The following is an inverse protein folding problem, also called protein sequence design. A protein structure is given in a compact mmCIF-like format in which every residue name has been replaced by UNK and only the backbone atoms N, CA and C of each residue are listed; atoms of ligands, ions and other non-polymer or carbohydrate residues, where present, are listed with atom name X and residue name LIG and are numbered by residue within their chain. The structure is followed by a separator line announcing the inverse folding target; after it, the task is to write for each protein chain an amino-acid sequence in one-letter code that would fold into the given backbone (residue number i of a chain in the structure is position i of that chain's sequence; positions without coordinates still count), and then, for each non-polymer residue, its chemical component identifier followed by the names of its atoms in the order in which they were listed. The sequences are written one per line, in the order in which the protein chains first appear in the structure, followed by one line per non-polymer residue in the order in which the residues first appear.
data_IF_444500119118
#
_entry.id   IF_444500119118
#
_cell.length_a   1.000
_cell.length_b   1.000
_cell.length_c   1.000
_cell.angle_alpha   90.00
_cell.angle_beta   90.00
_cell.angle_gamma   90.00
#
_symmetry.space_group_name_H-M   'P 1'
#
loop_
_entity.id
_entity.type
_entity.pdbx_description
1 polymer ?
#
# COMPACT_ATOMS: atom_id res chain seq x y z
N UNK A 1 14.44 -9.68 -19.43
CA UNK A 1 14.37 -11.10 -20.19
C UNK A 1 12.91 -11.02 -19.99
N UNK A 2 11.87 -11.21 -21.80
CA UNK A 2 10.73 -11.51 -21.50
C UNK A 2 10.11 -12.88 -21.47
N UNK A 3 9.43 -13.12 -20.50
CA UNK A 3 8.91 -14.35 -20.86
C UNK A 3 7.68 -14.90 -21.77
N UNK A 4 7.94 -15.65 -22.60
CA UNK A 4 6.73 -15.17 -23.82
C UNK A 4 5.48 -16.56 -23.06
N UNK A 5 4.47 -15.64 -23.10
CA UNK A 5 3.25 -16.76 -22.65
C UNK A 5 2.37 -15.16 -21.68
N UNK A 6 3.32 -15.00 -20.99
CA UNK A 6 2.42 -13.85 -20.46
C UNK A 6 1.31 -12.84 -20.01
N UNK A 7 0.51 -12.55 -19.35
CA UNK A 7 -0.62 -11.84 -19.80
C UNK A 7 -0.14 -10.45 -19.47
N UNK A 8 -0.46 -9.52 -20.39
CA UNK A 8 -0.55 -7.92 -20.23
C UNK A 8 -1.34 -7.36 -19.88
N UNK A 9 -1.56 -6.19 -19.61
CA UNK A 9 -2.80 -5.00 -19.94
C UNK A 9 -2.68 -4.50 -20.81
N UNK A 10 -3.82 -4.33 -21.97
CA UNK A 10 -3.55 -4.41 -23.08
C UNK A 10 -3.69 -2.74 -23.22
N UNK A 11 -3.04 -1.74 -24.09
CA UNK A 11 -3.01 -0.71 -24.00
C UNK A 11 -1.75 0.29 -23.20
N UNK A 12 -1.09 -0.38 -22.44
CA UNK A 12 -0.13 0.05 -21.44
C UNK A 12 0.91 -0.62 -21.87
N UNK A 13 2.01 -0.02 -22.47
CA UNK A 13 3.68 -0.50 -23.02
C UNK A 13 4.58 -0.47 -20.95
N UNK A 14 5.22 -1.47 -20.81
CA UNK A 14 5.78 -1.95 -19.58
C UNK A 14 7.29 -1.36 -19.61
N UNK A 15 7.44 -0.53 -19.36
CA UNK A 15 9.08 0.13 -19.15
C UNK A 15 10.07 -0.46 -18.28
N UNK A 16 9.82 -0.93 -17.29
CA UNK A 16 10.76 -2.06 -16.22
C UNK A 16 9.76 -2.42 -14.76
N UNK A 17 10.84 -3.52 -14.15
CA UNK A 17 10.20 -4.17 -12.86
C UNK A 17 10.19 -3.17 -12.21
N UNK A 18 9.48 -2.64 -11.01
CA UNK A 18 9.30 -2.29 -10.09
C UNK A 18 9.48 -2.94 -8.29
N UNK A 19 8.82 -4.21 -8.63
CA UNK A 19 8.91 -5.21 -7.33
C UNK A 19 7.94 -6.03 -7.86
N UNK A 20 8.65 -7.21 -7.08
CA UNK A 20 8.10 -9.22 -7.00
C UNK A 20 7.84 -9.29 -5.83
N UNK A 21 6.42 -10.24 -5.44
CA UNK A 21 6.52 -10.86 -3.89
C UNK A 21 5.28 -11.89 -4.16
N UNK A 22 5.07 -12.14 -3.13
CA UNK A 22 3.50 -13.54 -3.21
C UNK A 22 2.40 -12.87 -3.52
N UNK A 23 1.87 -11.23 -3.53
CA UNK A 23 1.08 -11.28 -4.36
C UNK A 23 1.59 -10.24 -5.58
N UNK A 24 2.00 -10.65 -6.40
CA UNK A 24 2.17 -10.78 -7.41
C UNK A 24 3.81 -9.81 -8.36
N UNK A 25 3.65 -9.17 -8.82
CA UNK A 25 4.49 -8.37 -10.08
C UNK A 25 3.81 -7.30 -10.16
N UNK A 26 4.92 -5.91 -9.87
CA UNK A 26 5.06 -4.59 -10.04
C UNK A 26 5.65 -4.09 -11.21
N UNK A 27 5.17 -3.50 -11.99
CA UNK A 27 5.80 -3.07 -13.37
C UNK A 27 5.63 -1.34 -13.20
N UNK A 28 5.99 -0.86 -13.85
CA UNK A 28 6.27 0.78 -13.93
C UNK A 28 6.10 0.55 -15.63
N UNK A 29 4.89 1.11 -16.49
CA UNK A 29 4.11 0.96 -17.94
C UNK A 29 4.21 2.45 -17.85
N UNK A 30 4.28 2.60 -19.49
CA UNK A 30 3.00 3.96 -20.09
C UNK A 30 1.83 3.57 -20.60
N UNK A 31 1.08 4.35 -20.59
CA UNK A 31 -0.52 4.48 -20.68
C UNK A 31 0.03 4.72 -22.47
N UNK A 32 -0.30 4.26 -23.69
CA UNK A 32 0.08 4.57 -25.01
C UNK A 32 -1.06 5.81 -25.45
N UNK A 33 -2.28 5.87 -24.89
CA UNK A 33 -2.88 6.88 -24.85
C UNK A 33 -2.58 7.97 -24.71
N UNK A 34 -2.17 7.96 -23.44
CA UNK A 34 -1.80 9.50 -22.68
C UNK A 34 -0.32 9.82 -22.84
N UNK A 35 0.53 8.80 -22.57
CA UNK A 35 1.94 8.96 -22.95
C UNK A 35 2.54 8.87 -21.61
N UNK A 36 1.51 8.40 -20.48
CA UNK A 36 1.95 9.10 -19.15
C UNK A 36 2.36 7.52 -18.41
N UNK A 37 2.98 7.64 -17.22
CA UNK A 37 3.74 6.53 -16.33
C UNK A 37 2.01 5.78 -15.17
N UNK A 38 2.25 4.91 -15.22
CA UNK A 38 1.53 4.23 -13.94
C UNK A 38 2.60 3.05 -13.43
N UNK A 39 2.28 2.64 -12.30
CA UNK A 39 2.50 1.19 -11.84
C UNK A 39 1.24 0.47 -12.33
N UNK A 40 1.58 -1.01 -12.90
CA UNK A 40 0.80 -1.69 -12.88
C UNK A 40 1.09 -3.33 -11.55
N UNK A 41 0.32 -3.49 -11.14
CA UNK A 41 0.51 -5.07 -10.36
C UNK A 41 -0.48 -5.79 -11.11
N UNK A 42 -0.25 -7.28 -11.31
CA UNK A 42 -0.08 -7.82 -11.82
C UNK A 42 -0.84 -9.13 -10.86
N UNK A 43 -2.12 -9.47 -10.61
CA UNK A 43 -2.30 -10.40 -9.71
C UNK A 43 -2.48 -11.86 -9.89
N UNK A 44 -1.82 -12.28 -9.05
CA UNK A 44 -1.79 -13.82 -9.06
C UNK A 44 -2.85 -14.51 -9.06
N UNK A 45 -3.08 -15.70 -10.01
CA UNK A 45 -4.04 -16.56 -10.49
C UNK A 45 -4.99 -16.91 -9.85
N UNK A 46 -5.03 -16.83 -8.34
CA UNK A 46 -5.63 -17.02 -7.04
C UNK A 46 -6.76 -15.94 -7.24
N UNK A 47 -6.60 -14.86 -7.42
CA UNK A 47 -7.26 -13.63 -7.51
C UNK A 47 -8.48 -13.90 -8.18
N UNK A 48 -8.58 -14.62 -9.29
CA UNK A 48 -9.58 -14.82 -10.05
C UNK A 48 -10.11 -16.36 -10.09
N UNK A 49 -9.65 -17.55 -9.33
CA UNK A 49 -10.10 -18.59 -9.45
C UNK A 49 -10.53 -18.80 -7.96
N UNK A 50 -10.36 -18.33 -6.93
CA UNK A 50 -11.14 -18.23 -6.10
C UNK A 50 -12.51 -17.67 -5.82
N UNK A 51 -13.46 -18.06 -5.60
CA UNK A 51 -14.81 -17.80 -5.46
C UNK A 51 -14.98 -16.51 -4.55
N UNK A 52 -15.61 -15.77 -4.81
CA UNK A 52 -16.01 -14.11 -4.53
C UNK A 52 -14.58 -13.39 -3.94
N UNK A 53 -13.22 -14.17 -4.66
CA UNK A 53 -12.61 -12.76 -4.64
C UNK A 53 -12.30 -12.22 -5.46
N UNK A 54 -12.62 -12.07 -6.48
CA UNK A 54 -12.20 -11.05 -7.71
C UNK A 54 -13.57 -10.25 -7.33
N UNK A 55 -14.94 -10.57 -6.98
CA UNK A 55 -16.25 -9.17 -7.03
C UNK A 55 -15.56 -8.70 -5.52
N UNK A 56 -15.11 -9.18 -4.61
CA UNK A 56 -14.53 -8.66 -3.43
C UNK A 56 -13.76 -7.68 -3.89
N UNK A 57 -12.22 -7.95 -4.52
CA UNK A 57 -11.42 -7.39 -4.81
C UNK A 57 -12.02 -6.11 -6.21
N UNK A 58 -12.77 -6.31 -6.53
CA UNK A 58 -13.06 -5.18 -7.60
C UNK A 58 -14.63 -4.46 -7.05
N UNK A 59 -14.74 -4.72 -5.22
CA UNK A 59 -15.87 -4.11 -5.16
C UNK A 59 -14.61 -2.45 -4.27
N UNK A 60 -13.54 -3.83 -3.34
CA UNK A 60 -12.71 -2.35 -3.00
C UNK A 60 -12.01 -1.81 -3.76
N UNK A 61 -11.46 -2.01 -4.86
CA UNK A 61 -11.07 -1.48 -6.03
C UNK A 61 -12.03 -0.11 -6.07
N UNK A 62 -13.12 0.01 -6.28
CA UNK A 62 -14.19 0.63 -6.81
C UNK A 62 -14.26 1.88 -5.71
N UNK A 63 -14.26 1.85 -4.37
CA UNK A 63 -14.27 2.29 -3.27
C UNK A 63 -12.97 3.43 -3.26
N UNK A 64 -11.87 2.25 -3.28
CA UNK A 64 -10.68 3.27 -3.22
C UNK A 64 -10.19 4.10 -4.87
N UNK A 65 -10.73 3.82 -5.72
CA UNK A 65 -10.94 4.57 -6.66
C UNK A 65 -11.16 5.95 -6.95
N UNK A 66 -12.60 6.73 -5.93
CA UNK A 66 -13.15 7.84 -5.41
C UNK A 66 -12.22 8.04 -4.60
N UNK A 67 -11.17 7.67 -3.66
CA UNK A 67 -10.61 8.28 -3.01
C UNK A 67 -9.29 8.85 -3.30
N UNK A 68 -9.08 10.57 -2.89
CA UNK A 68 -7.92 11.28 -3.02
C UNK A 68 -7.29 11.55 -1.72
N UNK A 69 -6.14 11.10 -1.18
CA UNK A 69 -6.04 10.73 -0.24
C UNK A 69 -4.01 11.12 -0.23
N UNK A 70 -3.28 12.08 0.30
CA UNK A 70 -1.91 12.24 0.28
C UNK A 70 -1.31 11.12 0.66
N UNK A 71 -1.31 10.07 1.34
CA UNK A 71 -0.92 9.17 1.54
C UNK A 71 -1.51 7.67 1.56
N UNK A 72 -2.14 7.94 0.36
CA UNK A 72 -2.49 6.51 -0.65
C UNK A 72 -2.26 6.94 -1.98
N UNK A 73 -1.84 5.65 -2.14
CA UNK A 73 -1.37 5.46 -4.17
C UNK A 73 -2.93 5.46 -4.50
N UNK A 74 -3.42 6.81 -5.35
CA UNK A 74 -4.61 6.07 -6.36
C UNK A 74 -4.44 5.24 -7.30
N UNK A 75 -5.85 4.43 -7.18
CA UNK A 75 -6.66 3.38 -7.84
C UNK A 75 -7.04 4.21 -9.28
N UNK A 76 -6.74 3.77 -10.36
CA UNK A 76 -7.12 4.20 -11.72
C UNK A 76 -7.53 2.91 -12.41
N UNK A 77 -7.46 1.40 -12.40
CA UNK A 77 -7.92 1.10 -13.39
C UNK A 77 -7.84 -0.73 -12.52
N UNK A 78 -8.65 -1.29 -12.84
CA UNK A 78 -8.69 -3.32 -12.97
C UNK A 78 -9.18 -3.22 -13.99
N UNK A 79 -7.61 -3.89 -14.17
CA UNK A 79 -8.13 -4.52 -15.73
C UNK A 79 -8.29 -6.19 -15.55
N UNK A 80 -9.25 -7.30 -15.88
CA UNK A 80 -9.22 -8.62 -16.13
C UNK A 80 -9.66 -9.36 -17.20
N UNK A 81 -9.70 -10.25 -17.07
CA UNK A 81 -9.77 -11.62 -18.69
C UNK A 81 -9.48 -12.58 -18.16
N UNK A 82 -9.86 -13.32 -19.55
CA UNK A 82 -9.59 -14.57 -19.15
C UNK A 82 -8.14 -15.41 -18.95
N UNK A 83 -7.10 -14.19 -19.08
CA UNK A 83 -5.86 -14.89 -19.12
C UNK A 83 -5.13 -14.55 -17.71
N UNK A 84 -6.07 -13.26 -17.07
CA UNK A 84 -4.98 -12.67 -16.14
C UNK A 84 -5.94 -11.47 -15.64
N UNK A 85 -5.56 -10.77 -14.09
CA UNK A 85 -6.17 -9.66 -13.08
C UNK A 85 -5.02 -8.90 -13.03
N UNK A 86 -4.94 -7.46 -13.00
CA UNK A 86 -4.70 -6.65 -12.97
C UNK A 86 -4.46 -5.18 -11.79
N UNK A 87 -4.01 -4.47 -11.65
CA UNK A 87 -4.58 -3.06 -10.76
C UNK A 87 -3.91 -2.15 -11.48
N UNK A 88 -4.04 -1.29 -12.47
CA UNK A 88 -3.23 -0.12 -12.63
C UNK A 88 -3.69 0.67 -11.54
N UNK A 89 -2.01 2.00 -11.12
CA UNK A 89 -2.11 2.69 -10.17
C UNK A 89 -1.69 3.72 -10.21
N UNK A 90 -1.18 4.91 -9.43
CA UNK A 90 -0.54 6.01 -8.98
C UNK A 90 0.81 5.37 -9.46
N UNK A 91 2.10 5.56 -9.83
CA UNK A 91 3.30 5.40 -9.56
C UNK A 91 4.30 5.91 -8.82
N UNK A 92 3.95 5.68 -7.35
CA UNK A 92 4.85 6.79 -5.89
C UNK A 92 5.99 7.01 -6.51
N UNK A 93 6.75 8.35 -7.02
CA UNK A 93 7.74 8.64 -6.86
C UNK A 93 8.64 8.44 -5.43
N UNK A 94 9.13 7.19 -5.22
CA UNK A 94 9.93 6.86 -3.81
C UNK A 94 10.19 5.31 -3.88
N UNK A 95 10.83 4.88 -3.04
CA UNK A 95 11.53 3.38 -2.49
C UNK A 95 10.67 2.96 -1.35
N UNK A 96 10.43 1.83 -1.12
CA UNK A 96 9.82 1.36 -0.15
C UNK A 96 10.45 0.92 1.63
N UNK A 97 9.99 1.02 2.13
CA UNK A 97 10.25 1.32 3.27
C UNK A 97 11.00 0.16 3.94
N UNK A 98 10.55 -0.96 3.25
CA UNK A 98 11.71 -2.08 3.16
C UNK A 98 12.89 -1.79 2.88
N UNK A 99 13.23 -1.10 1.78
CA UNK A 99 14.31 -0.48 1.38
C UNK A 99 15.16 0.39 1.79
N UNK A 100 14.72 1.52 2.22
CA UNK A 100 14.82 2.34 3.60
C UNK A 100 15.69 1.47 4.52
N UNK A 101 14.72 0.62 5.25
CA UNK A 101 15.44 -0.43 6.47
C UNK A 101 16.53 -1.00 6.22
N UNK A 102 16.71 -1.18 4.75
CA UNK A 102 17.89 -2.34 4.87
C UNK A 102 19.41 -1.35 4.50
N UNK A 103 19.01 -0.11 4.09
CA UNK A 103 20.16 0.58 4.21
C UNK A 103 20.36 0.83 5.57
N UNK A 104 19.44 1.39 6.13
CA UNK A 104 19.50 2.10 7.85
C UNK A 104 18.14 1.34 8.64
N UNK A 105 18.61 0.81 9.75
CA UNK A 105 17.99 0.30 10.92
C UNK A 105 18.66 0.04 12.20
N UNK A 106 18.21 0.92 13.20
CA UNK A 106 17.35 1.15 13.11
C UNK A 106 16.98 2.90 13.07
N UNK A 107 15.76 3.26 12.69
CA UNK A 107 16.17 4.97 12.21
C UNK A 107 15.32 5.52 13.40
N UNK A 108 15.71 7.00 13.05
CA UNK A 108 15.64 7.68 14.64
C UNK A 108 13.68 7.46 14.55
N UNK A 109 13.80 7.77 16.05
CA UNK A 109 12.51 7.77 16.35
C UNK A 109 11.33 8.97 15.67
N UNK A 110 11.88 10.39 15.44
CA UNK A 110 11.06 11.40 14.86
C UNK A 110 10.61 10.90 13.39
N UNK A 111 11.71 10.10 13.12
CA UNK A 111 11.27 9.40 11.17
C UNK A 111 10.54 8.19 11.30
N UNK A 112 10.64 7.54 12.64
CA UNK A 112 9.82 6.30 12.83
C UNK A 112 8.26 6.57 12.85
N UNK A 113 8.16 8.35 13.62
CA UNK A 113 6.71 8.43 14.52
C UNK A 113 6.37 9.33 12.54
N UNK A 114 6.79 9.87 12.07
CA UNK A 114 6.19 10.84 10.61
C UNK A 114 5.80 9.54 10.12
N UNK A 115 6.19 8.52 9.94
CA UNK A 115 5.61 7.31 8.53
C UNK A 115 4.93 6.47 9.70
N UNK A 116 4.93 6.53 10.33
CA UNK A 116 4.05 5.77 11.47
C UNK A 116 2.70 6.43 11.35
N UNK A 117 2.76 8.05 11.43
CA UNK A 117 1.43 8.86 11.54
C UNK A 117 1.09 8.73 9.73
N UNK A 118 1.63 8.77 8.74
CA UNK A 118 0.92 8.85 7.50
C UNK A 118 0.03 7.67 7.24
N UNK A 119 0.81 6.43 7.56
CA UNK A 119 0.31 5.18 7.71
C UNK A 119 -0.85 5.16 7.94
N UNK A 120 -1.15 5.73 9.55
CA UNK A 120 -2.76 6.29 10.52
C UNK A 120 -3.04 7.02 9.29
N UNK A 121 -2.70 7.84 8.79
CA UNK A 121 -3.87 8.74 7.88
C UNK A 121 -4.37 7.90 6.99
N UNK A 122 -3.52 7.46 6.33
CA UNK A 122 -4.01 6.64 5.07
C UNK A 122 -4.62 5.50 4.92
N UNK A 123 -4.60 5.21 6.32
CA UNK A 123 -5.48 3.66 7.29
C UNK A 123 -6.55 4.19 7.14
N UNK A 124 -6.86 5.75 7.86
CA UNK A 124 -8.02 6.35 8.42
C UNK A 124 -9.00 6.29 7.24
N UNK A 125 -8.29 7.06 6.12
CA UNK A 125 -8.97 7.55 4.60
C UNK A 125 -9.44 6.16 4.26
N UNK A 126 -8.99 4.98 4.51
CA UNK A 126 -9.78 3.43 3.40
C UNK A 126 -10.35 3.10 4.67
N UNK A 127 -10.43 3.16 6.21
CA UNK A 127 -10.93 2.71 6.78
C UNK A 127 -12.90 3.62 6.67
N UNK A 128 -12.35 4.70 6.65
CA UNK A 128 -13.80 5.15 6.29
C UNK A 128 -14.28 5.23 5.12
N UNK A 129 -13.55 4.71 4.11
CA UNK A 129 -14.01 4.32 2.95
C UNK A 129 -14.95 3.00 2.72
N UNK A 130 -14.52 2.35 4.16
CA UNK A 130 -15.04 0.68 4.15
C UNK A 130 -14.09 -0.19 3.87
N UNK A 131 -12.89 0.25 3.31
CA UNK A 131 -11.99 -1.06 2.72
C UNK A 131 -10.53 -0.91 3.81
N UNK A 132 -10.22 -2.28 4.18
CA UNK A 132 -9.43 -2.91 5.25
C UNK A 132 -8.37 -2.88 4.16
N UNK A 133 -6.62 -2.93 4.66
CA UNK A 133 -5.87 -2.99 4.26
C UNK A 133 -5.30 -4.68 3.58
N UNK A 134 -5.21 -4.79 5.32
CA UNK A 134 -5.05 -6.63 5.03
C UNK A 134 -3.99 -7.18 4.94
N UNK A 135 -2.50 -6.13 4.50
CA UNK A 135 -1.32 -6.47 4.55
C UNK A 135 -0.85 -5.82 4.78
N UNK A 136 -0.70 -4.78 5.59
CA UNK A 136 0.39 -3.54 5.90
C UNK A 136 1.87 -3.81 6.23
N UNK A 137 2.48 -3.42 5.94
CA UNK A 137 4.20 -4.20 6.00
C UNK A 137 5.17 -2.95 5.29
N UNK A 138 6.43 -3.32 5.16
CA UNK A 138 7.37 -2.03 4.85
C UNK A 138 7.53 -2.38 3.09
N UNK A 139 6.99 -3.35 2.72
CA UNK A 139 7.04 -3.32 1.53
C UNK A 139 5.92 -2.78 0.79
N UNK A 140 5.26 -2.52 1.35
CA UNK A 140 3.92 -1.56 1.55
C UNK A 140 3.96 -0.09 1.62
N UNK A 141 4.56 0.59 2.38
CA UNK A 141 4.88 1.85 2.60
C UNK A 141 5.73 2.40 1.78
N UNK A 142 5.31 3.63 0.39
CA UNK A 142 6.44 4.20 -0.08
C UNK A 142 7.01 5.43 0.14
N UNK A 143 8.27 5.66 0.91
CA UNK A 143 8.97 6.99 1.20
C UNK A 143 9.62 7.33 0.24
N UNK A 144 9.17 8.63 -0.09
CA UNK A 144 9.18 9.52 -1.08
C UNK A 144 10.53 10.69 -0.39
N UNK A 145 11.10 11.67 -1.29
CA UNK A 145 12.67 12.10 -1.57
C UNK A 145 12.26 13.43 -0.44
N UNK A 146 10.50 13.42 -0.46
CA UNK A 146 10.30 15.12 0.59
C UNK A 146 9.72 14.64 1.70
N UNK A 147 9.87 13.31 2.25
CA UNK A 147 10.02 12.91 3.73
C UNK A 147 8.36 12.35 3.47
N UNK A 148 7.45 12.79 2.52
CA UNK A 148 6.10 12.09 2.29
C UNK A 148 6.14 10.48 2.44
N UNK A 149 5.28 10.19 3.19
CA UNK A 149 5.05 8.22 2.49
C UNK A 149 3.69 8.18 2.09
N UNK A 150 3.43 7.35 0.99
CA UNK A 150 2.47 6.96 0.78
C UNK A 150 2.03 5.46 0.63
N UNK A 151 1.00 5.01 1.06
CA UNK A 151 0.57 3.07 0.95
C UNK A 151 0.00 3.00 -0.31
N UNK A 152 0.32 1.67 -0.46
CA UNK A 152 -0.07 0.94 -1.58
C UNK A 152 -0.20 -0.40 -1.28
N UNK A 153 -1.24 -1.25 -1.99
CA UNK A 153 -1.58 -2.75 -2.31
C UNK A 153 -2.56 -2.69 -1.48
N UNK A 154 -3.89 -1.64 -1.32
CA UNK A 154 -4.74 -2.13 -0.69
C UNK A 154 -5.69 -3.27 -1.27
N UNK A 155 -6.46 -3.89 -0.37
CA UNK A 155 -7.16 -4.81 -0.80
C UNK A 155 -6.88 -6.07 -1.15
N UNK A 156 -5.60 -5.79 -1.67
CA UNK A 156 -5.00 -6.90 -2.64
C UNK A 156 -4.27 -8.61 -2.23
N UNK A 157 -4.91 -8.37 -0.93
CA UNK A 157 -4.17 -9.78 -0.26
C UNK A 157 -5.45 -11.00 -0.71
N UNK A 158 -5.29 -11.88 -1.77
CA UNK A 158 -5.87 -12.76 -2.14
C UNK A 158 -6.05 -14.13 -1.03
N UNK A 159 -4.76 -14.14 0.27
CA UNK A 159 -5.06 -14.79 0.82
C UNK A 159 -4.16 -14.44 2.17
N UNK A 160 -4.52 -14.17 3.40
CA UNK A 160 -3.92 -13.82 4.47
C UNK A 160 -3.17 -15.36 4.67
N UNK A 161 -1.77 -14.46 4.16
CA UNK A 161 -1.07 -15.68 4.93
C UNK A 161 0.09 -14.39 5.87
N UNK A 162 0.29 -15.51 7.21
CA UNK A 162 0.66 -15.09 8.31
C UNK A 162 2.18 -14.31 7.97
N UNK A 163 2.36 -12.93 7.95
CA UNK A 163 3.82 -12.73 7.94
C UNK A 163 3.86 -11.94 9.63
N UNK A 164 5.60 -11.70 9.99
CA UNK A 164 5.55 -11.04 11.14
C UNK A 164 5.03 -9.93 11.81
N UNK A 165 4.05 -9.08 10.81
CA UNK A 165 3.37 -8.00 11.04
C UNK A 165 1.75 -8.77 10.62
N UNK A 166 1.45 -9.53 10.59
CA UNK A 166 0.10 -10.16 10.92
C UNK A 166 -0.37 -10.16 12.30
N UNK A 167 -1.77 -9.10 12.69
CA UNK A 167 -2.79 -9.75 13.84
C UNK A 167 -2.39 -10.99 14.18
N UNK A 168 -2.64 -11.51 15.70
CA UNK A 168 -2.95 -12.27 16.36
C UNK A 168 -4.35 -12.86 16.30
N UNK A 169 -5.42 -11.81 15.99
CA UNK A 169 -6.53 -12.48 15.51
C UNK A 169 -6.70 -13.21 13.96
N UNK A 170 -5.87 -12.34 13.33
CA UNK A 170 -5.87 -12.82 11.50
C UNK A 170 -5.27 -13.89 11.69
N UNK A 171 -3.49 -14.13 12.47
CA UNK A 171 -2.87 -15.68 12.27
C UNK A 171 -4.15 -16.93 12.85
N UNK A 172 -5.02 -16.19 13.90
CA UNK A 172 -5.95 -17.28 14.40
C UNK A 172 -7.19 -17.49 13.64
N UNK A 173 -7.04 -16.79 12.14
CA UNK A 173 -8.39 -17.21 10.90
C UNK A 173 -9.44 -16.35 10.90
N UNK A 174 -9.52 -15.11 12.10
CA UNK A 174 -10.40 -14.53 12.06
C UNK A 174 -9.83 -13.26 10.58
N UNK A 175 -11.12 -12.88 9.77
CA UNK A 175 -10.54 -11.51 9.14
C UNK A 175 -10.20 -10.59 9.49
N UNK A 176 -9.16 -9.69 8.29
CA UNK A 176 -8.50 -8.58 8.71
C UNK A 176 -9.83 -8.00 9.05
N UNK A 177 -9.51 -6.71 10.02
CA UNK A 177 -9.94 -5.44 10.06
C UNK A 177 -8.97 -4.30 10.39
N UNK A 178 -9.76 -2.92 10.40
CA UNK A 178 -9.23 -1.83 11.06
C UNK A 178 -8.28 -2.20 12.19
N UNK A 179 -9.08 -2.71 13.23
CA UNK A 179 -8.04 -2.72 14.69
C UNK A 179 -6.56 -3.49 14.31
N UNK A 180 -6.93 -4.80 12.94
CA UNK A 180 -5.74 -5.37 12.64
C UNK A 180 -4.71 -4.96 11.74
N UNK A 181 -4.90 -4.26 11.37
CA UNK A 181 -4.28 -2.95 9.96
C UNK A 181 -3.40 -1.74 11.13
N UNK A 182 -4.72 -1.65 12.36
CA UNK A 182 -3.49 -0.57 13.40
C UNK A 182 -2.13 -1.91 14.04
N UNK A 183 -2.93 -2.69 14.35
CA UNK A 183 -1.50 -3.59 14.96
C UNK A 183 -0.29 -4.23 13.85
N UNK A 184 -0.44 -3.84 12.28
CA UNK A 184 0.26 -3.91 11.55
C UNK A 184 1.01 -3.05 11.27
N UNK A 185 0.40 -1.91 11.14
CA UNK A 185 1.30 -0.48 11.43
C UNK A 185 2.07 -0.02 12.55
N UNK A 186 1.42 -0.59 13.86
CA UNK A 186 2.36 -0.75 14.83
C UNK A 186 3.80 -1.50 14.88
N UNK A 187 3.48 -2.55 14.53
CA UNK A 187 4.70 -3.42 14.18
C UNK A 187 5.33 -2.99 12.88
N UNK A 188 5.33 -2.00 12.00
CA UNK A 188 6.26 -1.54 11.19
C UNK A 188 6.75 -0.91 11.99
N UNK A 189 6.32 0.02 12.82
CA UNK A 189 7.05 1.18 13.75
C UNK A 189 7.62 0.43 14.66
N UNK A 190 7.29 -0.64 15.69
CA UNK A 190 8.43 -1.08 16.31
C UNK A 190 9.50 -2.06 16.10
N UNK A 191 9.34 -2.20 14.69
CA UNK A 191 10.82 -2.44 13.78
C UNK A 191 11.68 -1.33 13.40
N UNK A 192 10.87 -0.09 12.87
CA UNK A 192 11.47 1.04 12.78
C UNK A 192 12.38 1.51 13.92
N UNK A 193 11.99 1.23 15.47
CA UNK A 193 12.38 1.78 16.25
C UNK A 193 13.49 0.96 16.54
N UNK A 194 12.95 -0.52 16.69
CA UNK A 194 14.50 -1.44 17.09
C UNK A 194 15.14 -2.32 16.38
N UNK A 195 15.09 -1.80 14.93
CA UNK A 195 15.61 -2.88 14.03
C UNK A 195 15.13 -4.10 13.96
N UNK A 196 14.35 -4.95 14.78
CA UNK A 196 13.98 -5.80 15.16
C UNK A 196 12.54 -6.28 14.52
N UNK A 197 12.43 -7.37 13.54
CA UNK A 197 10.74 -8.09 12.96
C UNK A 197 10.16 -8.20 14.24
N UNK A 198 8.57 -7.92 14.38
CA UNK A 198 7.69 -7.94 15.25
C UNK A 198 7.54 -9.57 15.67
N UNK A 199 8.24 -10.61 15.39
CA UNK A 199 7.97 -11.77 14.99
C UNK A 199 7.75 -12.60 16.55
N UNK A 200 6.73 -13.19 16.60
CA UNK A 200 5.93 -14.70 17.79
C UNK A 200 5.64 -14.24 19.16
N UNK A 201 5.50 -14.95 19.92
CA UNK A 201 5.68 -14.60 21.65
C UNK A 201 6.68 -13.42 22.31
N UNK A 202 7.19 -12.72 21.39
CA UNK A 202 8.31 -11.96 21.57
C UNK A 202 7.58 -10.12 21.65
N UNK A 203 6.70 -10.08 20.98
CA UNK A 203 5.83 -8.88 21.00
C UNK A 203 6.57 -8.31 22.30
N UNK A 204 5.93 -7.97 23.51
CA UNK A 204 6.47 -7.85 25.02
C UNK A 204 7.90 -7.91 24.92
N UNK A 205 8.69 -8.48 24.19
CA UNK A 205 10.29 -8.46 24.20
C UNK A 205 10.77 -7.23 23.33
N UNK A 206 10.23 -6.93 22.17
CA UNK A 206 10.30 -5.94 21.46
C UNK A 206 9.98 -4.83 22.29
N UNK A 207 8.95 -4.37 22.84
CA UNK A 207 8.52 -3.44 23.51
C UNK A 207 9.53 -2.70 24.43
N UNK A 208 10.51 -3.26 25.08
CA UNK A 208 11.11 -3.20 26.14
C UNK A 208 12.20 -2.26 25.07
N UNK A 209 12.34 -2.63 24.20
CA UNK A 209 13.62 -1.86 23.49
C UNK A 209 13.18 -0.38 22.70
N UNK A 210 12.01 -0.36 22.64
CA UNK A 210 11.44 0.48 22.25
C UNK A 210 11.95 1.97 23.23
N UNK A 211 12.17 2.75 23.02
CA UNK A 211 12.21 3.84 23.70
C UNK A 211 11.27 4.54 24.94
N UNK A 212 11.66 4.52 26.38
CA UNK A 212 10.34 4.85 27.26
C UNK A 212 9.40 5.76 26.88
N UNK A 213 9.38 6.93 26.48
CA UNK A 213 8.58 7.63 26.27
C UNK A 213 7.45 6.80 24.91
N UNK A 214 7.43 6.38 24.04
CA UNK A 214 6.88 5.58 23.18
C UNK A 214 6.41 3.98 23.04
N UNK A 215 6.50 3.81 24.58
CA UNK A 215 6.21 2.44 24.95
C UNK A 215 5.14 1.59 24.98
N UNK A 216 4.01 2.49 25.80
CA UNK A 216 2.99 2.81 25.77
C UNK A 216 1.95 2.94 24.54
N UNK A 217 2.26 3.40 23.69
CA UNK A 217 1.80 3.61 22.39
C UNK A 217 2.37 2.15 21.76
N UNK A 218 3.21 2.03 21.87
CA UNK A 218 3.05 0.84 20.80
C UNK A 218 2.65 -0.70 21.30
N UNK A 219 2.70 -0.79 22.87
CA UNK A 219 1.90 -1.63 23.70
C UNK A 219 0.36 -1.91 23.53
N UNK A 220 -0.26 -0.50 23.42
CA UNK A 220 -1.76 -0.51 22.96
C UNK A 220 -1.99 -0.94 21.49
N UNK A 221 -0.91 -0.19 20.66
CA UNK A 221 -1.05 -0.61 19.32
C UNK A 221 -0.54 -2.24 18.93
N UNK A 222 0.07 -3.04 19.84
CA UNK A 222 0.66 -4.44 19.48
C UNK A 222 -0.13 -5.17 20.21
N UNK A 223 -1.29 -4.84 21.10
CA UNK A 223 -2.10 -5.40 22.29
C UNK A 223 -2.70 -6.73 21.17
N UNK A 224 -2.78 -7.92 22.02
CA UNK A 224 -3.30 -9.02 21.33
C UNK A 224 -4.72 -9.34 21.49
N UNK A 225 -5.60 -8.08 22.57
CA UNK A 225 -6.76 -7.89 22.22
C UNK A 225 -7.17 -6.85 20.98
N UNK A 226 -7.62 -7.04 19.99
CA UNK A 226 -8.22 -5.82 19.17
C UNK A 226 -8.95 -5.18 20.17
N UNK A 227 -9.69 -5.30 21.12
CA UNK A 227 -10.69 -4.27 21.98
C UNK A 227 -9.39 -3.33 22.67
N UNK A 228 -8.34 -3.74 23.03
CA UNK A 228 -7.63 -3.06 23.74
C UNK A 228 -6.87 -1.73 23.15
N UNK A 229 -6.85 -1.69 21.53
CA UNK A 229 -6.19 -0.97 20.47
C UNK A 229 -7.06 0.27 20.37
N UNK A 230 -6.24 1.39 20.00
CA UNK A 230 -7.07 2.31 19.91
C UNK A 230 -8.20 2.26 18.72
N UNK A 231 -9.54 2.60 18.60
CA UNK A 231 -10.80 2.15 18.21
C UNK A 231 -10.35 3.06 16.94
N UNK A 232 -9.99 3.74 16.09
CA UNK A 232 -9.85 3.83 15.14
C UNK A 232 -8.71 4.67 14.35
N UNK A 233 -8.19 4.58 13.59
CA UNK A 233 -6.52 4.96 12.94
C UNK A 233 -6.51 6.80 13.37
N UNK A 234 -7.68 7.58 13.51
CA UNK A 234 -7.43 8.62 13.46
C UNK A 234 -7.71 8.78 14.92
N UNK A 235 -7.85 8.42 15.38
CA UNK A 235 -8.06 8.65 17.26
C UNK A 235 -6.23 8.26 17.30
N UNK A 236 -6.02 6.82 16.56
CA UNK A 236 -4.62 6.74 17.39
C UNK A 236 -3.79 7.98 16.65
N UNK A 237 -4.10 8.92 15.49
CA UNK A 237 -3.06 9.66 15.15
C UNK A 237 -3.11 10.89 16.52
N UNK A 238 -4.65 10.87 16.57
CA UNK A 238 -4.64 12.35 17.68
C UNK A 238 -3.47 11.39 18.97
N UNK A 239 -3.60 10.31 19.28
CA UNK A 239 -2.67 10.04 20.66
C UNK A 239 -1.11 9.94 20.47
N UNK A 240 -1.16 9.60 18.86
CA UNK A 240 0.55 9.87 18.56
C UNK A 240 0.98 11.12 18.45
N UNK A 241 0.16 11.96 17.93
CA UNK A 241 0.83 13.65 18.20
C UNK A 241 1.14 14.14 19.52
N UNK A 242 0.15 13.58 20.71
CA UNK A 242 0.14 13.85 21.68
C UNK A 242 1.53 13.48 22.39
N UNK A 243 2.19 12.11 22.16
CA UNK A 243 2.91 11.25 22.41
C UNK A 243 4.32 11.43 22.04
N UNK A 244 4.20 12.12 20.54
CA UNK A 244 5.37 12.42 19.62
C UNK A 244 5.81 14.07 20.20
N UNK A 245 4.87 14.68 20.52
CA UNK A 245 5.17 16.15 20.81
C UNK A 245 6.02 16.32 22.44
N UNK A 246 5.46 15.08 23.27
CA UNK A 246 6.14 14.88 24.75
C UNK A 246 7.60 14.47 24.16
N UNK A 247 7.48 13.24 23.65
CA UNK A 247 8.77 12.91 23.73
C UNK A 247 9.61 13.31 22.48
N UNK A 248 9.52 14.44 21.61
CA UNK A 248 10.88 14.57 20.56
C UNK A 248 10.35 15.89 20.32
N UNK A 249 9.62 16.76 20.75
CA UNK A 249 9.46 18.29 21.08
C UNK A 249 8.46 18.56 20.28
N UNK A 250 7.98 19.62 19.78
CA UNK A 250 7.04 20.21 19.31
C UNK A 250 6.97 20.45 17.91
N UNK A 251 8.21 20.45 17.37
CA UNK A 251 9.08 20.60 16.19
C UNK A 251 9.07 18.98 15.55
N UNK A 252 8.67 17.99 16.24
CA UNK A 252 9.40 16.86 15.66
C UNK A 252 8.86 15.57 14.19
N UNK A 253 7.78 16.81 13.91
CA UNK A 253 7.11 16.46 12.60
C UNK A 253 8.12 17.35 11.71
N UNK A 254 8.36 18.53 11.70
CA UNK A 254 9.47 18.93 10.69
C UNK A 254 10.35 18.60 10.76
N UNK A 255 11.25 18.00 11.89
CA UNK A 255 12.20 17.34 11.90
C UNK A 255 12.39 15.39 11.69
N UNK A 256 11.32 15.22 11.71
CA UNK A 256 11.10 13.48 11.32
C UNK A 256 10.92 13.78 9.70
N UNK A 257 10.06 14.78 8.94
CA UNK A 257 10.42 14.83 7.60
C UNK A 257 11.62 14.74 7.15
N UNK A 258 11.75 15.71 7.64
CA UNK A 258 13.81 16.08 7.26
C UNK A 258 14.65 14.74 7.20
N UNK A 259 14.66 14.31 8.18
CA UNK A 259 15.38 12.60 8.63
C UNK A 259 14.46 11.47 7.75
N UNK A 260 13.40 11.13 7.09
CA UNK A 260 13.06 10.82 6.24
C UNK A 260 13.58 11.15 4.87
N UNK A 261 13.30 12.21 4.56
CA UNK A 261 13.82 12.87 3.15
C UNK A 261 15.81 12.20 3.21
N UNK A 262 16.35 12.18 4.05
CA UNK A 262 17.77 11.81 3.94
C UNK A 262 17.91 10.50 4.32
N UNK A 263 17.02 9.74 4.69
CA UNK A 263 16.91 8.50 4.97
C UNK A 263 16.49 8.16 2.98
N UNK A 264 16.06 8.47 2.41
CA UNK A 264 15.40 7.96 1.07
C UNK A 264 16.50 8.68 0.09
N UNK A 265 17.02 9.70 0.47
CA UNK A 265 17.55 10.05 -0.56
C UNK A 265 19.22 9.46 -1.48
N UNK A 266 19.42 8.59 -0.51
CA UNK A 266 20.21 7.65 -1.18
C UNK A 266 19.83 6.61 -2.17
N UNK A 267 18.53 6.61 -2.02
CA UNK A 267 17.27 5.66 -2.97
C UNK A 267 17.27 6.12 -4.01
N UNK A 268 17.45 7.43 -4.32
CA UNK A 268 16.51 8.28 -5.24
C UNK A 268 16.84 8.21 -6.75
N UNK A 269 17.74 7.65 -6.92
CA UNK A 269 18.23 6.90 -8.45
C UNK A 269 17.35 5.72 -8.71
N UNK A 270 16.68 4.79 -7.62
CA UNK A 270 16.01 4.01 -7.79
C UNK A 270 14.36 4.22 -7.85
N UNK A 271 13.90 5.38 -7.64
CA UNK A 271 12.68 5.91 -7.78
C UNK A 271 12.14 5.86 -9.10
N UNK A 272 11.16 5.57 -9.69
CA UNK A 272 10.36 4.90 -10.51
C UNK A 272 9.93 6.51 -11.72
N UNK A 273 10.09 7.22 -11.01
CA UNK A 273 10.02 8.56 -11.84
C UNK A 273 11.11 9.72 -12.17
N UNK A 274 10.89 9.85 -13.74
CA UNK A 274 11.79 11.24 -13.73
C UNK A 274 10.96 12.06 -14.43
N UNK A 275 10.09 12.01 -14.53
CA UNK A 275 8.31 12.82 -14.34
C UNK A 275 7.28 13.17 -13.63
N UNK A 276 6.68 13.92 -13.59
CA UNK A 276 5.32 13.95 -12.74
C UNK A 276 4.55 12.58 -13.56
N UNK A 277 3.78 12.01 -12.78
CA UNK A 277 2.56 11.04 -12.61
C UNK A 277 1.21 11.74 -13.44
N UNK A 278 0.49 10.78 -13.76
CA UNK A 278 -1.16 11.23 -14.40
C UNK A 278 -1.57 12.11 -12.86
N UNK A 279 -2.12 13.33 -13.92
CA UNK A 279 -2.91 13.75 -12.77
C UNK A 279 -4.52 13.60 -13.51
N UNK A 280 -4.78 12.38 -12.83
CA UNK A 280 -6.47 12.38 -13.19
C UNK A 280 -7.29 12.54 -11.76
N UNK A 281 -8.77 13.53 -12.58
CA UNK A 281 -9.52 12.72 -11.27
C UNK A 281 -9.76 12.15 -10.78
N UNK A 282 -10.09 11.77 -9.48
CA UNK A 282 -10.77 10.60 -9.14
C UNK A 282 -12.34 10.32 -9.68
N UNK A 283 -12.56 9.01 -9.66
CA UNK A 283 -13.73 8.68 -10.28
C UNK A 283 -14.20 7.08 -10.71
N UNK A 284 -15.11 6.72 -11.52
CA UNK A 284 -15.10 5.42 -11.80
C UNK A 284 -14.45 4.71 -12.34
N UNK A 285 -14.13 3.41 -11.85
CA UNK A 285 -12.79 2.94 -12.40
C UNK A 285 -13.71 1.60 -13.69
N UNK A 286 -12.80 2.01 -14.78
CA UNK A 286 -12.59 1.35 -15.78
C UNK A 286 -12.82 -0.21 -15.84
N UNK A 287 -13.64 -1.10 -16.16
CA UNK A 287 -13.45 -2.53 -15.92
C UNK A 287 -13.27 -3.01 -18.05
N UNK A 288 -12.50 -3.64 -18.35
CA UNK A 288 -12.36 -3.56 -19.31
C UNK A 288 -12.58 -4.73 -19.92
N UNK A 289 -13.81 -5.38 -19.19
CA UNK A 289 -14.78 -6.61 -19.41
C UNK A 289 -15.77 -5.89 -20.23
N UNK A 290 -15.93 -4.96 -20.13
CA UNK A 290 -17.16 -3.79 -21.24
C UNK A 290 -16.61 -3.26 -22.51
N UNK A 291 -15.52 -2.74 -22.29
CA UNK A 291 -14.43 -2.53 -23.58
C UNK A 291 -14.62 -3.07 -24.62
N UNK A 292 -14.35 -4.71 -24.38
CA UNK A 292 -13.96 -5.76 -25.32
C UNK A 292 -15.00 -5.55 -26.18
N UNK A 293 -16.43 -5.51 -25.50
CA UNK A 293 -17.91 -5.36 -26.73
C UNK A 293 -18.36 -4.22 -27.47
N UNK A 294 -17.46 -3.31 -26.74
CA UNK A 294 -17.61 -1.99 -28.02
C UNK A 294 -16.70 -1.73 -29.21
N UNK A 295 -16.03 -2.27 -29.14
CA UNK A 295 -14.71 -2.51 -30.12
C UNK A 295 -15.18 -3.61 -30.91
N UNK A 296 -16.03 -4.48 -31.03
CA UNK A 296 -16.21 -6.13 -31.61
C UNK A 296 -17.65 -5.29 -32.88
N UNK A 297 -18.51 -4.52 -31.58
CA UNK A 297 -19.77 -4.09 -31.91
C UNK A 297 -19.37 -2.86 -33.04
N UNK A 298 -18.99 -2.58 -32.79
CA UNK A 298 -18.60 -1.12 -34.18
C UNK A 298 -17.88 -1.99 -35.75
N UNK A 299 -17.36 -2.90 -35.48
CA UNK A 299 -16.71 -3.91 -36.55
C UNK A 299 -17.64 -4.61 -37.32
N UNK A 300 -18.93 -5.40 -36.99
CA UNK A 300 -19.85 -6.07 -37.28
C UNK A 300 -20.96 -5.19 -37.81
N UNK A 301 -20.66 -3.40 -37.32
CA UNK A 301 -22.06 -2.76 -38.48
C UNK A 301 -21.57 -2.42 -39.21
N UNK A 302 -20.38 -2.68 -40.26
CA UNK A 302 -19.72 -1.89 -41.46
C UNK A 302 -19.95 -3.01 -42.36
N UNK A 303 -20.41 -4.13 -42.02
CA UNK A 303 -20.18 -5.40 -43.16
C UNK A 303 -21.98 -5.43 -43.44
N UNK A 304 -22.93 -4.68 -42.58
CA UNK A 304 -24.52 -5.11 -42.84
C UNK A 304 -24.95 -3.56 -43.76
N UNK A 305 -23.97 -3.19 -44.58
CA UNK A 305 -24.27 -1.95 -45.37
C UNK A 305 -23.86 -1.69 -46.72
N UNK A 306 -23.60 -2.94 -46.73
CA UNK A 306 -23.29 -3.34 -48.68
C UNK A 306 -23.39 -4.47 -48.79
N UNK A 307 -24.72 -4.83 -49.11
CA UNK A 307 -25.61 -5.96 -49.86
C UNK A 307 -27.25 -5.45 -50.21
#
# INVERSE_FOLDING_TARGET
MTVPGEWRVPGYAEVRPLGSGDDGRVVLAVEETSGSHVAIRYLPEEARTEPGVAERLRADLRLLADLDDPHLARVHEYADGPRGAAVVMEPVNGASLRAVLRGQSPITPRAALVLFKDSLLGLAAAHEAGVVHGDHKPEHVLVQGDGASKLVGFGLAVRARATAYTAPEVRAGRPASAASDMYAATAVLSECLTGRLPGGRHSEAASRQVPVPLRDLVERGLAGDPGLRPPSAAMFVAELDEVASAACGAAWEQRGRRAVADLAAPLAPTFPLNRPPLDRPPGVLRSMAAAARSRFGRAAARHARTD
#
